data_IF_896841013151
#
_entry.id   IF_896841013151
#
_cell.length_a   1.000
_cell.length_b   1.000
_cell.length_c   1.000
_cell.angle_alpha   90.00
_cell.angle_beta   90.00
_cell.angle_gamma   90.00
#
_symmetry.space_group_name_H-M   'P 1'
#
loop_
_entity.id
_entity.type
_entity.pdbx_description
1 polymer ?
#
# COMPACT_ATOMS: atom_id res chain seq x y z
N UNK A 1 8.72 -52.33 26.17
CA UNK A 1 8.65 -51.41 25.54
C UNK A 1 8.37 -50.43 26.19
N UNK A 2 8.64 -49.49 27.15
CA UNK A 2 9.55 -48.38 26.79
C UNK A 2 9.44 -47.52 25.60
N UNK A 3 8.63 -46.72 25.56
CA UNK A 3 8.46 -45.11 26.06
C UNK A 3 8.74 -44.24 25.39
N UNK A 4 8.06 -42.95 25.59
CA UNK A 4 8.38 -41.82 24.70
C UNK A 4 8.04 -41.86 23.68
N UNK A 5 6.83 -40.95 23.78
CA UNK A 5 6.44 -39.30 23.19
C UNK A 5 6.01 -38.19 23.75
N UNK A 6 7.65 -37.63 24.22
CA UNK A 6 7.46 -36.54 24.69
C UNK A 6 7.38 -35.46 23.75
N UNK A 7 6.52 -34.51 24.32
CA UNK A 7 6.61 -32.46 24.00
C UNK A 7 6.24 -32.69 23.01
N UNK A 8 5.10 -32.39 22.53
CA UNK A 8 4.35 -31.29 21.73
C UNK A 8 4.03 -30.16 22.04
N UNK A 9 4.36 -29.43 23.25
CA UNK A 9 4.65 -28.36 23.78
C UNK A 9 5.49 -27.58 24.13
N UNK A 10 6.86 -27.58 23.17
CA UNK A 10 8.03 -27.20 23.37
C UNK A 10 8.02 -26.35 21.48
N UNK A 11 7.33 -25.35 21.71
CA UNK A 11 7.95 -24.37 20.54
C UNK A 11 9.12 -23.50 21.38
N UNK A 12 10.21 -23.43 20.67
CA UNK A 12 10.82 -22.43 21.84
C UNK A 12 10.85 -21.11 22.23
N UNK A 13 10.80 -21.38 23.56
CA UNK A 13 10.77 -20.03 24.43
C UNK A 13 11.36 -19.01 24.02
N UNK A 14 12.56 -19.29 23.67
CA UNK A 14 13.63 -18.37 22.48
C UNK A 14 12.81 -17.97 21.23
N UNK A 15 12.48 -18.40 20.57
CA UNK A 15 11.52 -17.80 19.73
C UNK A 15 10.52 -16.71 20.11
N UNK A 16 10.13 -17.07 20.92
CA UNK A 16 8.63 -16.00 21.40
C UNK A 16 9.70 -15.01 22.28
N UNK A 17 10.68 -14.92 22.63
CA UNK A 17 11.74 -14.33 23.59
C UNK A 17 12.03 -13.11 22.38
N UNK A 18 12.68 -13.47 21.51
CA UNK A 18 12.55 -12.82 20.06
C UNK A 18 11.72 -11.85 19.70
N UNK A 19 10.94 -12.34 19.45
CA UNK A 19 9.57 -11.93 19.17
C UNK A 19 8.74 -11.03 20.36
N UNK A 20 9.27 -10.70 21.68
CA UNK A 20 8.65 -10.01 22.71
C UNK A 20 9.07 -8.68 22.36
N UNK A 21 10.22 -8.14 22.22
CA UNK A 21 10.50 -6.57 22.07
C UNK A 21 10.85 -6.09 20.71
N UNK A 22 9.81 -5.52 20.05
CA UNK A 22 9.98 -4.82 18.88
C UNK A 22 11.44 -3.99 19.49
N UNK A 23 12.65 -4.51 18.81
CA UNK A 23 13.85 -3.68 18.64
C UNK A 23 13.65 -2.24 18.53
N UNK A 24 14.21 -1.45 19.30
CA UNK A 24 14.13 0.25 18.73
C UNK A 24 14.63 0.26 17.20
N UNK A 25 15.85 -0.58 16.25
CA UNK A 25 15.18 -0.67 15.31
C UNK A 25 14.53 -1.17 14.14
N UNK A 26 13.40 -2.14 14.48
CA UNK A 26 12.58 -2.45 13.53
C UNK A 26 11.18 -1.38 14.21
N UNK A 27 11.23 -0.75 14.95
CA UNK A 27 10.28 0.43 15.18
C UNK A 27 10.53 1.92 14.23
N UNK A 28 11.39 1.76 14.27
CA UNK A 28 12.53 2.72 13.51
C UNK A 28 11.87 2.85 11.81
N UNK A 29 12.50 1.47 11.32
CA UNK A 29 11.99 0.80 10.01
C UNK A 29 10.90 1.11 9.71
N UNK A 30 9.84 0.51 11.29
CA UNK A 30 8.20 0.44 10.76
C UNK A 30 7.77 2.05 10.16
N UNK A 31 8.39 2.87 11.09
CA UNK A 31 8.25 4.46 10.68
C UNK A 31 8.62 5.25 9.77
N UNK A 32 9.59 4.36 8.92
CA UNK A 32 10.38 4.90 7.78
C UNK A 32 9.64 4.29 6.57
N UNK A 33 9.18 3.11 6.97
CA UNK A 33 7.95 2.60 5.72
C UNK A 33 7.03 2.95 5.80
N UNK A 34 6.45 3.06 7.35
CA UNK A 34 4.83 4.17 7.02
C UNK A 34 5.18 5.23 6.38
N UNK A 35 6.39 6.02 6.29
CA UNK A 35 6.33 7.19 6.14
C UNK A 35 6.20 7.45 4.62
N UNK A 36 7.43 6.32 4.16
CA UNK A 36 7.65 6.36 2.55
C UNK A 36 5.88 5.61 2.11
N UNK A 37 5.02 5.06 2.58
CA UNK A 37 4.11 4.89 2.45
C UNK A 37 2.95 5.99 1.83
N UNK A 38 3.20 7.17 3.19
CA UNK A 38 2.32 8.31 3.32
C UNK A 38 2.66 9.48 2.65
N UNK A 39 4.04 9.13 1.92
CA UNK A 39 4.34 10.26 0.58
C UNK A 39 4.61 9.30 -0.82
N UNK A 40 3.79 8.15 -0.72
CA UNK A 40 3.72 7.46 -2.14
C UNK A 40 3.02 8.49 -3.22
N UNK A 41 1.40 8.84 -2.03
CA UNK A 41 0.30 9.39 -3.32
C UNK A 41 0.71 10.87 -3.55
N UNK A 42 1.35 11.76 -2.43
CA UNK A 42 2.03 12.97 -2.86
C UNK A 42 2.68 13.06 -3.92
N UNK A 43 4.02 12.04 -4.03
CA UNK A 43 4.60 11.86 -4.71
C UNK A 43 4.37 11.07 -6.54
N UNK A 44 3.14 11.29 -6.35
CA UNK A 44 3.10 11.14 -7.71
C UNK A 44 3.52 10.07 -8.86
N UNK A 45 3.11 8.86 -9.48
CA UNK A 45 3.34 8.13 -10.19
C UNK A 45 4.10 7.96 -11.28
N UNK A 46 5.84 8.27 -11.22
CA UNK A 46 6.86 9.05 -11.80
C UNK A 46 8.13 9.16 -11.11
N UNK A 47 8.16 8.73 -10.05
CA UNK A 47 9.63 8.88 -9.05
C UNK A 47 10.50 7.59 -9.47
N UNK A 48 10.47 7.08 -11.32
CA UNK A 48 11.60 6.14 -11.31
C UNK A 48 12.56 6.53 -11.17
N UNK A 49 13.24 6.55 -9.92
CA UNK A 49 14.38 6.15 -9.25
C UNK A 49 14.74 6.44 -7.72
N UNK A 50 13.31 6.07 -6.70
CA UNK A 50 13.77 6.30 -5.68
C UNK A 50 14.65 5.17 -5.67
N UNK A 51 15.21 4.78 -4.18
CA UNK A 51 15.48 3.54 -3.54
C UNK A 51 15.11 2.79 -3.11
N UNK A 52 13.36 2.64 -3.09
CA UNK A 52 12.69 1.79 -2.70
C UNK A 52 10.86 2.16 -3.47
N UNK A 53 11.03 1.02 -3.68
CA UNK A 53 9.44 0.87 -4.62
C UNK A 53 8.44 0.81 -3.75
N UNK A 54 7.73 1.45 -4.38
CA UNK A 54 5.92 1.43 -3.33
C UNK A 54 5.42 -0.36 -2.91
N UNK A 55 5.17 -0.88 -4.10
CA UNK A 55 4.27 -1.81 -3.41
C UNK A 55 6.01 -2.88 -1.89
N UNK A 56 6.70 -2.63 -2.75
CA UNK A 56 8.03 -3.57 -2.38
C UNK A 56 7.75 -2.91 -0.20
N UNK A 57 7.55 -1.60 -0.14
CA UNK A 57 7.31 -0.84 1.00
C UNK A 57 6.15 -1.46 1.60
N UNK A 58 5.18 -1.52 0.94
CA UNK A 58 3.89 -1.91 1.37
C UNK A 58 3.98 -3.31 1.70
N UNK A 59 4.57 -4.40 0.88
CA UNK A 59 4.51 -5.79 1.43
C UNK A 59 5.88 -5.71 2.59
N UNK A 60 6.99 -5.01 2.71
CA UNK A 60 7.74 -5.19 3.82
C UNK A 60 7.28 -5.09 5.60
N UNK A 61 6.09 -3.76 4.91
CA UNK A 61 5.36 -3.24 5.91
C UNK A 61 4.23 -4.48 6.80
N UNK A 62 3.30 -5.01 5.53
CA UNK A 62 2.84 -6.26 5.71
C UNK A 62 3.48 -7.58 6.19
N UNK A 63 4.81 -7.56 6.22
CA UNK A 63 5.29 -8.78 6.70
C UNK A 63 5.59 -8.43 7.78
N UNK A 64 6.04 -7.06 8.46
CA UNK A 64 6.28 -6.55 9.89
C UNK A 64 5.20 -6.60 10.87
N UNK A 65 4.42 -5.93 10.21
CA UNK A 65 2.82 -6.31 10.50
C UNK A 65 2.14 -7.48 11.40
N UNK A 66 2.43 -8.35 10.29
CA UNK A 66 2.13 -9.74 10.30
C UNK A 66 2.87 -10.82 11.86
N UNK A 67 4.42 -10.14 11.44
CA UNK A 67 5.32 -10.90 12.61
C UNK A 67 4.91 -10.25 14.14
N UNK A 68 4.88 -9.20 13.83
CA UNK A 68 4.66 -8.85 15.25
C UNK A 68 3.38 -7.94 15.60
N UNK A 69 2.15 -8.07 15.20
CA UNK A 69 1.18 -7.66 15.45
C UNK A 69 0.66 -7.50 17.08
N UNK A 70 1.09 -8.82 17.83
CA UNK A 70 0.48 -8.78 19.28
C UNK A 70 1.32 -7.14 20.20
N UNK A 71 2.48 -7.31 19.77
CA UNK A 71 3.61 -6.59 20.18
C UNK A 71 3.33 -4.90 19.31
N UNK A 72 2.67 -4.61 18.60
CA UNK A 72 2.44 -3.70 18.00
C UNK A 72 0.84 -3.43 18.71
N UNK A 73 0.41 -4.13 18.64
CA UNK A 73 -1.33 -3.67 19.66
C UNK A 73 -1.36 -2.97 20.99
N UNK A 74 -0.15 -4.46 21.73
CA UNK A 74 0.21 -4.00 23.20
C UNK A 74 1.08 -2.48 23.31
N UNK A 75 1.53 -2.32 22.37
CA UNK A 75 2.12 -0.49 22.17
C UNK A 75 1.68 0.34 21.93
N UNK A 76 1.18 1.45 22.92
CA UNK A 76 0.07 2.26 22.19
C UNK A 76 0.71 3.35 21.74
N UNK A 77 2.19 3.80 21.94
CA UNK A 77 2.72 4.43 20.36
C UNK A 77 2.71 3.89 19.06
N UNK A 78 2.47 2.35 18.85
CA UNK A 78 2.70 1.95 17.54
C UNK A 78 1.13 1.89 17.35
N UNK A 79 -0.07 1.99 18.21
CA UNK A 79 -1.32 1.63 18.01
C UNK A 79 -1.60 2.85 16.91
N UNK A 80 -0.93 4.09 17.45
CA UNK A 80 -1.35 5.37 16.88
C UNK A 80 -0.48 5.38 15.39
N UNK A 81 0.24 4.80 15.21
CA UNK A 81 1.06 4.47 13.78
C UNK A 81 0.19 3.79 13.06
N UNK A 82 -0.18 2.40 13.56
CA UNK A 82 -0.94 1.53 12.47
C UNK A 82 -2.62 1.83 12.57
N UNK A 83 -3.21 2.92 13.21
CA UNK A 83 -4.46 3.72 12.96
C UNK A 83 -4.08 4.89 11.49
N UNK A 84 -2.82 5.91 11.58
CA UNK A 84 -2.90 6.35 10.72
C UNK A 84 -2.28 6.04 9.43
N UNK A 85 -1.84 4.32 9.54
CA UNK A 85 -1.54 3.79 8.30
C UNK A 85 -2.77 3.44 7.53
N UNK A 86 -3.86 2.54 8.53
CA UNK A 86 -5.15 2.04 8.34
C UNK A 86 -5.75 3.31 7.29
N UNK A 87 -5.76 4.56 7.77
CA UNK A 87 -6.55 5.90 7.10
C UNK A 87 -5.87 5.86 5.91
N UNK A 88 -4.55 6.24 6.27
CA UNK A 88 -3.78 6.35 4.84
C UNK A 88 -4.23 5.34 3.71
N UNK A 89 -4.09 4.27 3.57
CA UNK A 89 -4.34 3.10 3.29
C UNK A 89 -6.05 3.17 2.46
N UNK A 90 -6.94 3.42 3.44
CA UNK A 90 -7.99 3.69 2.76
C UNK A 90 -8.34 4.97 2.08
N UNK A 91 -7.79 5.99 2.44
CA UNK A 91 -7.94 7.14 1.47
C UNK A 91 -7.27 6.72 0.21
N UNK A 92 -6.11 6.01 -0.14
CA UNK A 92 -5.81 5.25 -1.14
C UNK A 92 -6.40 4.62 -2.53
N UNK A 93 -6.94 3.55 -1.15
CA UNK A 93 -8.40 2.48 -2.18
C UNK A 93 -9.26 3.64 -2.85
N UNK A 94 -9.77 4.59 -1.87
CA UNK A 94 -11.10 5.00 -2.38
C UNK A 94 -10.32 5.90 -3.39
N UNK A 95 -9.42 6.54 -3.27
CA UNK A 95 -8.67 7.00 -4.45
C UNK A 95 -8.89 6.48 -5.90
N UNK A 96 -8.18 5.63 -5.66
CA UNK A 96 -8.30 4.13 -6.62
C UNK A 96 -9.43 3.62 -7.18
N UNK A 97 -10.43 3.67 -6.82
CA UNK A 97 -12.10 3.74 -6.83
C UNK A 97 -12.28 4.34 -7.25
N UNK A 98 -12.81 6.09 -7.52
CA UNK A 98 -12.77 7.40 -8.12
C UNK A 98 -12.25 7.53 -9.62
N UNK A 99 -10.30 6.91 -9.40
CA UNK A 99 -10.15 7.36 -10.78
C UNK A 99 -10.25 5.50 -11.67
N UNK A 100 -10.94 4.78 -11.19
CA UNK A 100 -11.93 3.71 -11.99
C UNK A 100 -13.23 4.23 -12.66
N UNK A 101 -13.33 4.51 -11.66
CA UNK A 101 -15.02 5.44 -12.05
C UNK A 101 -14.80 6.11 -12.91
N UNK A 102 -13.96 7.37 -12.41
CA UNK A 102 -13.11 7.92 -13.85
C UNK A 102 -12.94 7.64 -15.50
N UNK A 103 -12.21 6.49 -15.50
CA UNK A 103 -11.80 5.98 -16.40
C UNK A 103 -13.05 5.37 -17.02
N UNK A 104 -14.01 4.93 -16.47
CA UNK A 104 -15.10 4.21 -17.08
C UNK A 104 -15.69 5.21 -17.75
N UNK A 105 -15.89 6.66 -16.82
CA UNK A 105 -16.63 7.59 -17.48
C UNK A 105 -16.11 8.25 -19.03
N UNK A 106 -14.82 8.27 -18.96
CA UNK A 106 -13.76 8.12 -20.02
C UNK A 106 -14.27 7.44 -20.98
N UNK A 107 -14.12 6.27 -20.98
CA UNK A 107 -14.55 5.19 -21.97
C UNK A 107 -15.66 5.28 -22.57
N UNK A 108 -16.54 5.55 -21.71
CA UNK A 108 -18.20 5.86 -22.10
C UNK A 108 -18.41 7.25 -22.72
N UNK A 109 -17.84 7.97 -22.32
CA UNK A 109 -17.45 9.08 -23.18
C UNK A 109 -17.23 8.86 -24.55
N UNK A 110 -15.63 8.26 -24.81
CA UNK A 110 -15.54 8.62 -26.00
C UNK A 110 -15.72 7.49 -26.60
N UNK A 111 -16.78 6.29 -26.26
CA UNK A 111 -17.44 5.82 -26.85
C UNK A 111 -18.56 5.97 -27.31
N UNK A 112 -19.18 7.01 -26.77
CA UNK A 112 -20.79 7.60 -27.38
C UNK A 112 -20.58 9.08 -28.17
N UNK A 113 -19.15 9.77 -27.90
CA UNK A 113 -18.29 10.56 -28.93
C UNK A 113 -17.13 9.99 -29.58
N UNK A 114 -17.48 9.25 -30.60
CA UNK A 114 -15.96 8.66 -31.63
C UNK A 114 -15.72 9.80 -32.16
N UNK A 115 -14.22 10.54 -31.47
CA UNK A 115 -13.40 11.71 -32.35
C UNK A 115 -13.57 11.10 -33.77
N UNK A 116 -13.78 12.33 -34.52
CA UNK A 116 -14.13 11.81 -36.06
C UNK A 116 -12.69 11.08 -36.60
N UNK A 117 -12.81 10.36 -37.27
CA UNK A 117 -12.28 9.34 -37.69
C UNK A 117 -11.40 10.76 -39.12
N UNK A 118 -9.93 10.36 -38.60
CA UNK A 118 -9.16 11.03 -39.60
C UNK A 118 -9.50 11.16 -41.09
N UNK A 119 -10.57 12.37 -41.34
CA UNK A 119 -10.71 12.05 -42.64
C UNK A 119 -11.16 13.48 -42.76
N UNK A 120 -10.02 13.88 -43.38
CA UNK A 120 -9.79 15.53 -44.09
C UNK A 120 -9.06 16.91 -43.22
N UNK A 121 -7.98 16.31 -42.00
CA UNK A 121 -7.63 17.88 -41.64
C UNK A 121 -7.07 18.10 -42.27
N UNK A 122 -7.60 19.37 -43.12
CA UNK A 122 -6.43 20.35 -43.77
C UNK A 122 -5.59 20.67 -42.49
N UNK A 123 -4.46 21.66 -42.49
CA UNK A 123 -2.93 21.74 -41.84
C UNK A 123 -3.42 22.92 -40.19
N UNK A 124 -5.04 22.62 -40.43
CA UNK A 124 -5.71 23.70 -38.96
C UNK A 124 -7.00 23.64 -38.95
N UNK A 125 -7.27 22.65 -38.06
CA UNK A 125 -8.95 22.48 -37.39
C UNK A 125 -9.40 22.28 -36.67
N UNK A 126 -10.26 23.95 -35.92
CA UNK A 126 -10.66 24.15 -34.58
C UNK A 126 -12.03 23.50 -34.23
N UNK A 127 -12.02 22.50 -33.44
CA UNK A 127 -13.27 21.56 -33.13
C UNK A 127 -14.03 21.95 -31.60
N UNK A 128 -15.01 22.37 -31.66
CA UNK A 128 -15.59 22.55 -30.16
C UNK A 128 -15.94 21.18 -29.51
N UNK A 129 -15.78 21.43 -28.78
CA UNK A 129 -16.82 20.41 -27.52
C UNK A 129 -17.34 21.38 -26.90
N UNK A 130 -19.16 21.09 -27.17
CA UNK A 130 -19.77 21.48 -26.31
C UNK A 130 -20.13 20.40 -25.14
N UNK A 131 -20.08 20.97 -23.86
CA UNK A 131 -19.86 20.13 -22.30
C UNK A 131 -21.29 20.55 -21.84
#
# INVERSE_FOLDING_TARGET
LKSHLPSLIHLPSQIIEHFKSINLSQQALLKFLVCVIKSAPRSSFARKGSSLDYPTALDWTGWIINAHYTALVLNSNLQGLLLDLHSCVQDQVTLLEMLGELEGFLEQYKNKHPLPAKENVGLYSVEMLEL
#
